data_IF_546482052363
#
_entry.id   IF_546482052363
#
_cell.length_a   1.000
_cell.length_b   1.000
_cell.length_c   1.000
_cell.angle_alpha   90.00
_cell.angle_beta   90.00
_cell.angle_gamma   90.00
#
_symmetry.space_group_name_H-M   'P 1'
#
loop_
_entity.id
_entity.type
_entity.pdbx_description
1 polymer ?
#
# COMPACT_ATOMS: atom_id res chain seq x y z
N UNK A 1 22.78 20.14 5.32
CA UNK A 1 22.11 19.45 3.96
C UNK A 1 23.29 18.51 3.34
N UNK A 2 23.65 17.16 3.50
CA UNK A 2 24.45 16.49 3.07
C UNK A 2 25.19 16.23 1.69
N UNK A 3 23.90 16.34 0.73
CA UNK A 3 23.85 16.63 -0.95
C UNK A 3 23.22 18.12 -1.29
N UNK A 4 23.36 18.58 -2.44
CA UNK A 4 22.90 19.85 -2.95
C UNK A 4 21.58 18.94 -3.29
N UNK A 5 20.37 19.62 -3.86
CA UNK A 5 19.55 19.18 -4.09
C UNK A 5 19.25 18.10 -5.13
N UNK A 6 19.97 18.89 -6.44
CA UNK A 6 19.67 17.81 -8.06
C UNK A 6 20.47 16.48 -7.71
N UNK A 7 21.47 16.45 -6.68
CA UNK A 7 22.01 15.17 -6.76
C UNK A 7 21.09 14.06 -5.58
N UNK A 8 20.84 14.52 -4.71
CA UNK A 8 19.79 14.18 -4.02
C UNK A 8 18.37 13.77 -4.04
N UNK A 9 18.25 14.30 -5.14
CA UNK A 9 16.90 13.56 -5.87
C UNK A 9 17.05 12.53 -6.94
N UNK A 10 18.18 12.49 -7.72
CA UNK A 10 18.63 11.15 -8.43
C UNK A 10 18.83 10.41 -7.23
N UNK A 11 19.48 10.73 -6.29
CA UNK A 11 20.13 9.56 -5.16
C UNK A 11 18.92 8.92 -4.69
N UNK A 12 17.79 9.93 -4.12
CA UNK A 12 16.09 9.39 -3.67
C UNK A 12 15.77 8.45 -4.89
N UNK A 13 15.61 8.92 -6.15
CA UNK A 13 14.82 8.04 -7.48
C UNK A 13 15.72 7.01 -7.41
N UNK A 14 17.05 6.70 -7.50
CA UNK A 14 17.75 4.87 -7.42
C UNK A 14 17.47 4.10 -6.07
N UNK A 15 17.62 5.18 -5.07
CA UNK A 15 16.99 4.25 -4.26
C UNK A 15 15.89 3.42 -3.63
N UNK A 16 14.62 4.38 -4.60
CA UNK A 16 13.56 4.12 -4.41
C UNK A 16 13.33 2.87 -5.40
N UNK A 17 13.95 2.65 -6.45
CA UNK A 17 14.03 1.74 -7.26
C UNK A 17 15.32 0.20 -6.09
N UNK A 18 16.08 0.44 -6.15
CA UNK A 18 16.47 -0.64 -4.91
C UNK A 18 15.82 -0.86 -4.14
N UNK A 19 15.13 0.12 -2.91
CA UNK A 19 14.36 -0.57 -2.13
C UNK A 19 12.80 -1.44 -2.62
N UNK A 20 12.41 -1.04 -3.34
CA UNK A 20 11.26 -1.54 -4.68
C UNK A 20 11.86 -3.37 -4.59
N UNK A 21 13.07 -3.12 -5.29
CA UNK A 21 13.67 -4.66 -5.81
C UNK A 21 14.13 -5.57 -4.67
N UNK A 22 14.81 -4.62 -3.42
CA UNK A 22 15.22 -5.24 -2.27
C UNK A 22 13.88 -6.59 -1.63
N UNK A 23 12.49 -5.34 -1.58
CA UNK A 23 12.01 -5.62 -0.74
C UNK A 23 11.03 -6.80 -1.93
N UNK A 24 10.91 -6.78 -2.83
CA UNK A 24 10.38 -7.50 -3.70
C UNK A 24 11.01 -9.12 -4.08
N UNK A 25 12.19 -8.98 -3.84
CA UNK A 25 12.89 -10.28 -4.13
C UNK A 25 12.82 -11.13 -2.28
N UNK A 26 13.38 -10.26 -1.17
CA UNK A 26 12.15 -10.89 -0.08
C UNK A 26 11.59 -11.42 0.04
N UNK A 27 10.24 -10.75 -0.05
CA UNK A 27 9.17 -10.96 -0.54
C UNK A 27 8.64 -12.10 -0.91
N UNK A 28 9.48 -11.94 -2.37
CA UNK A 28 8.98 -13.23 -3.22
C UNK A 28 10.10 -14.94 -3.04
N UNK A 29 11.14 -14.71 -2.21
CA UNK A 29 11.87 -15.60 -1.57
C UNK A 29 10.61 -16.60 -0.71
N UNK A 30 10.44 -15.66 -0.04
CA UNK A 30 9.14 -16.06 1.28
C UNK A 30 8.04 -17.06 0.47
N UNK A 31 7.05 -16.10 -0.20
CA UNK A 31 6.19 -16.65 -0.90
C UNK A 31 6.30 -17.72 -1.49
N UNK A 32 7.58 -17.90 -2.39
CA UNK A 32 7.56 -18.97 -3.74
C UNK A 32 8.44 -19.97 -3.33
N UNK A 33 9.27 -19.86 -1.97
CA UNK A 33 9.84 -21.00 -1.69
C UNK A 33 11.17 -21.44 -2.64
N UNK A 34 10.78 -23.15 -2.84
CA UNK A 34 11.44 -24.09 -3.84
C UNK A 34 11.71 -23.37 -5.21
N UNK A 35 10.23 -22.57 -5.83
CA UNK A 35 9.69 -21.85 -6.58
C UNK A 35 10.50 -20.81 -6.98
N UNK A 36 11.33 -20.27 -6.58
CA UNK A 36 12.00 -19.19 -6.66
C UNK A 36 12.82 -18.96 -7.13
N UNK A 37 13.48 -20.10 -7.05
CA UNK A 37 15.21 -20.51 -8.29
C UNK A 37 14.59 -20.18 -9.89
N UNK A 38 13.67 -20.65 -10.13
CA UNK A 38 13.04 -20.71 -11.38
C UNK A 38 12.37 -19.38 -12.24
N UNK A 39 11.86 -18.37 -10.78
CA UNK A 39 11.51 -17.48 -11.12
C UNK A 39 11.93 -16.30 -10.92
N UNK A 40 13.26 -16.38 -10.44
CA UNK A 40 14.21 -15.55 -9.87
C UNK A 40 13.62 -14.66 -10.70
N UNK A 41 14.17 -14.31 -12.37
CA UNK A 41 14.35 -13.36 -12.74
C UNK A 41 13.01 -12.52 -13.16
N UNK A 42 11.99 -13.27 -13.02
CA UNK A 42 10.76 -12.49 -12.86
C UNK A 42 10.19 -11.40 -11.21
N UNK A 43 10.62 -11.94 -10.64
CA UNK A 43 10.77 -11.79 -9.56
C UNK A 43 11.93 -10.35 -9.42
N UNK A 44 12.79 -10.67 -9.86
CA UNK A 44 13.74 -9.09 -10.01
C UNK A 44 13.47 -8.29 -11.09
N UNK A 45 12.45 -8.53 -12.10
CA UNK A 45 11.64 -7.85 -13.43
C UNK A 45 10.34 -6.91 -12.98
N UNK A 46 9.72 -7.61 -11.92
CA UNK A 46 8.37 -7.14 -11.39
C UNK A 46 8.65 -6.19 -10.10
N UNK A 47 10.12 -6.29 -9.24
CA UNK A 47 10.43 -5.39 -8.34
C UNK A 47 11.03 -3.87 -9.25
N UNK A 48 11.61 -4.48 -10.29
CA UNK A 48 12.54 -3.00 -10.98
C UNK A 48 11.04 -2.54 -11.86
N UNK A 49 9.96 -3.58 -12.29
CA UNK A 49 9.03 -2.29 -12.59
C UNK A 49 8.04 -1.53 -12.08
N UNK A 50 8.18 -2.31 -10.62
CA UNK A 50 7.33 -1.89 -9.55
C UNK A 50 8.06 -0.37 -9.13
N UNK A 51 9.34 -0.23 -8.87
CA UNK A 51 10.21 0.35 -8.24
C UNK A 51 10.01 1.81 -9.02
N UNK A 52 9.70 1.79 -10.70
CA UNK A 52 9.89 2.55 -11.82
C UNK A 52 8.33 3.43 -11.87
N UNK A 53 7.67 2.67 -11.52
CA UNK A 53 6.06 2.86 -11.88
C UNK A 53 5.44 4.13 -11.11
N UNK A 54 5.92 5.04 -9.73
CA UNK A 54 5.65 6.00 -9.35
C UNK A 54 7.01 6.69 -9.79
N UNK A 55 6.79 7.71 -10.45
CA UNK A 55 7.74 8.80 -10.76
C UNK A 55 8.26 9.65 -10.10
N UNK A 56 7.75 10.34 -9.13
CA UNK A 56 7.68 10.83 -7.93
C UNK A 56 9.10 10.46 -7.08
N UNK A 57 10.26 10.58 -6.48
CA UNK A 57 11.19 10.32 -5.82
C UNK A 57 10.73 10.41 -4.12
N UNK A 58 10.05 11.84 -3.96
CA UNK A 58 9.53 12.13 -3.22
C UNK A 58 8.56 11.31 -2.24
N UNK A 59 7.87 10.61 -3.37
CA UNK A 59 6.71 9.77 -2.78
C UNK A 59 6.96 8.76 -3.22
N UNK A 60 7.73 8.52 -4.23
CA UNK A 60 7.87 7.11 -3.93
C UNK A 60 8.61 6.07 -2.96
N UNK A 61 9.59 6.48 -2.36
CA UNK A 61 10.29 5.54 -1.43
C UNK A 61 9.28 4.83 -0.57
N UNK A 62 8.23 5.45 0.14
CA UNK A 62 6.95 5.32 0.94
C UNK A 62 5.92 3.76 0.10
N UNK A 63 5.43 3.98 -1.05
CA UNK A 63 5.22 3.01 -1.77
C UNK A 63 6.44 1.76 -2.69
N UNK A 64 7.80 2.56 -2.65
CA UNK A 64 8.83 1.32 -3.48
C UNK A 64 8.89 -0.01 -2.06
N UNK A 65 8.32 0.89 -0.79
CA UNK A 65 8.80 0.26 0.61
C UNK A 65 7.70 -1.24 0.99
N UNK A 66 6.18 -0.96 -0.15
CA UNK A 66 4.96 -1.06 0.31
C UNK A 66 5.77 -3.24 0.40
N UNK A 67 6.71 -4.02 -0.67
CA UNK A 67 6.96 -5.01 -1.01
C UNK A 67 8.16 -5.48 1.04
N UNK A 68 8.54 -5.25 0.90
CA UNK A 68 9.79 -5.06 2.30
C UNK A 68 8.49 -4.85 3.50
N UNK A 69 7.70 -4.30 3.66
CA UNK A 69 6.42 -4.06 4.68
C UNK A 69 5.68 -5.48 4.66
N UNK A 70 5.52 -5.99 3.54
CA UNK A 70 4.85 -7.15 3.54
C UNK A 70 5.82 -8.62 4.22
N UNK A 71 6.83 -8.49 3.28
CA UNK A 71 7.75 -9.54 3.93
C UNK A 71 8.26 -9.57 5.44
N UNK A 72 8.26 -8.24 6.56
CA UNK A 72 8.34 -8.23 7.96
C UNK A 72 7.68 -8.74 8.38
N UNK A 73 5.77 -8.33 8.04
CA UNK A 73 4.87 -8.51 8.57
C UNK A 73 4.99 -10.37 8.36
N UNK A 74 4.63 -10.84 7.04
CA UNK A 74 4.77 -12.53 6.87
C UNK A 74 5.83 -13.44 7.75
N UNK A 75 7.31 -12.52 8.07
CA UNK A 75 8.01 -13.10 8.78
C UNK A 75 7.79 -13.04 10.15
N UNK A 76 7.48 -11.89 10.85
CA UNK A 76 6.32 -11.78 12.01
C UNK A 76 5.40 -12.68 12.16
N UNK A 77 4.56 -12.87 11.38
CA UNK A 77 3.06 -13.84 11.48
C UNK A 77 3.99 -15.29 11.65
N UNK A 78 5.17 -15.91 11.06
CA UNK A 78 5.71 -16.68 10.81
C UNK A 78 6.65 -17.25 12.15
N UNK A 79 7.32 -16.74 12.14
CA UNK A 79 8.36 -16.78 13.30
C UNK A 79 8.64 -15.51 13.27
N UNK A 80 7.75 -14.94 14.42
CA UNK A 80 8.49 -13.60 15.33
C UNK A 80 9.80 -13.76 16.11
N UNK A 81 10.55 -12.93 15.81
CA UNK A 81 11.65 -12.58 16.41
C UNK A 81 11.88 -10.83 16.88
N UNK A 82 12.84 -11.07 18.07
CA UNK A 82 13.00 -9.40 18.38
C UNK A 82 13.68 -8.54 17.04
N UNK A 83 14.48 -9.44 16.72
CA UNK A 83 14.97 -8.27 14.85
C UNK A 83 14.03 -8.28 13.88
N UNK A 84 13.16 -9.09 13.65
CA UNK A 84 11.91 -8.88 12.54
C UNK A 84 10.79 -7.86 13.51
N UNK A 85 11.01 -7.51 14.78
CA UNK A 85 9.86 -6.22 15.24
C UNK A 85 10.82 -4.98 15.14
N UNK A 86 12.18 -5.43 15.68
CA UNK A 86 13.02 -3.91 15.25
C UNK A 86 12.93 -3.66 14.16
N UNK A 87 13.39 -4.09 12.94
CA UNK A 87 13.05 -3.70 11.51
C UNK A 87 11.92 -3.30 11.40
N UNK A 88 10.50 -3.72 11.81
CA UNK A 88 9.38 -3.25 11.73
C UNK A 88 9.27 -1.83 12.23
N UNK A 89 9.77 -1.27 13.87
CA UNK A 89 9.94 -0.10 14.16
C UNK A 89 10.75 1.22 13.82
N UNK A 90 11.41 0.63 12.68
CA UNK A 90 12.70 1.14 12.19
C UNK A 90 12.29 1.13 11.18
N UNK A 91 10.83 0.78 9.87
CA UNK A 91 10.08 0.83 8.61
C UNK A 91 9.38 1.93 8.59
N UNK A 92 8.88 3.04 9.51
CA UNK A 92 8.66 4.49 9.70
C UNK A 92 9.66 5.65 9.10
N UNK A 93 11.28 5.09 8.80
CA UNK A 93 12.02 5.93 7.88
C UNK A 93 11.94 6.01 6.53
N UNK A 94 11.62 4.90 5.99
CA UNK A 94 11.09 4.56 4.54
C UNK A 94 9.51 5.07 4.50
N UNK A 95 8.80 5.65 5.34
CA UNK A 95 7.04 5.55 5.03
C UNK A 95 6.96 6.53 5.81
N UNK A 96 6.57 7.82 5.59
CA UNK A 96 6.14 8.91 6.33
C UNK A 96 4.26 8.76 6.66
N UNK A 97 4.00 9.00 8.03
CA UNK A 97 2.78 8.41 8.67
C UNK A 97 1.89 9.82 7.94
N UNK A 98 2.46 10.81 7.56
CA UNK A 98 1.35 12.05 6.99
C UNK A 98 0.86 11.55 5.57
N UNK A 99 1.78 11.01 4.80
CA UNK A 99 1.19 10.05 3.77
C UNK A 99 0.88 8.92 3.52
N UNK A 100 1.31 8.10 4.15
CA UNK A 100 0.94 6.51 4.28
C UNK A 100 1.06 5.61 5.35
N UNK A 101 1.22 6.01 6.65
CA UNK A 101 1.36 5.18 7.65
C UNK A 101 -0.19 5.32 8.15
N UNK A 102 -0.89 6.01 7.76
CA UNK A 102 -2.43 6.02 8.62
C UNK A 102 -3.26 5.05 7.39
N UNK A 103 -2.45 4.75 6.29
CA UNK A 103 -3.15 3.87 5.16
C UNK A 103 -2.95 1.91 5.66
N UNK A 104 -1.47 2.56 6.02
CA UNK A 104 -0.85 1.40 6.61
C UNK A 104 -1.26 0.40 7.35
N UNK A 105 -1.42 1.09 8.59
CA UNK A 105 -2.19 1.05 9.93
C UNK A 105 -3.52 0.48 9.79
N UNK A 106 -4.14 1.26 9.37
CA UNK A 106 -5.83 0.92 8.53
C UNK A 106 -5.71 -0.26 8.16
N UNK A 107 -4.84 -0.49 7.08
CA UNK A 107 -5.02 -2.23 6.64
C UNK A 107 -4.42 -3.20 6.91
N UNK A 108 -3.51 -2.72 8.46
CA UNK A 108 -3.11 -3.84 9.27
C UNK A 108 -4.28 -4.13 10.37
N UNK A 109 -5.27 -3.10 10.63
CA UNK A 109 -5.95 -2.83 11.05
C UNK A 109 -7.28 -4.14 10.74
N UNK A 110 -7.96 -3.80 9.26
CA UNK A 110 -8.59 -4.80 8.57
C UNK A 110 -7.81 -6.29 8.19
N UNK A 111 -6.44 -6.46 8.18
CA UNK A 111 -6.00 -7.36 8.12
C UNK A 111 -6.57 -8.49 9.58
N UNK A 112 -5.56 -7.46 10.46
CA UNK A 112 -6.34 -8.13 11.75
C UNK A 112 -7.37 -8.90 11.89
N UNK A 113 -8.84 -7.91 12.02
CA UNK A 113 -9.76 -8.21 11.72
C UNK A 113 -10.15 -9.65 11.21
N UNK A 114 -9.89 -9.46 9.78
CA UNK A 114 -10.11 -10.43 8.64
C UNK A 114 -9.60 -11.96 9.64
N UNK A 115 -8.35 -11.63 9.66
CA UNK A 115 -7.39 -13.05 10.41
C UNK A 115 -8.46 -13.59 11.97
N UNK A 116 -8.84 -12.65 12.76
CA UNK A 116 -9.35 -12.84 14.00
C UNK A 116 -10.56 -13.42 13.55
N UNK A 117 -11.50 -12.83 12.92
CA UNK A 117 -12.82 -13.76 12.38
C UNK A 117 -12.53 -15.10 11.69
N UNK A 118 -11.46 -14.97 10.49
CA UNK A 118 -11.20 -16.35 10.25
C UNK A 118 -10.77 -17.40 10.82
N UNK A 119 -9.88 -17.31 11.68
CA UNK A 119 -9.37 -18.04 12.63
C UNK A 119 -9.82 -18.26 13.68
N UNK A 120 -11.01 -17.73 14.44
CA UNK A 120 -11.52 -17.38 15.58
C UNK A 120 -10.33 -17.75 16.50
N UNK A 121 -9.04 -17.18 16.26
CA UNK A 121 -7.91 -16.88 17.31
C UNK A 121 -7.78 -15.71 17.26
N UNK A 122 -7.23 -15.07 18.38
CA UNK A 122 -7.43 -13.59 18.57
C UNK A 122 -5.35 -13.60 17.97
N UNK A 123 -5.15 -12.57 17.00
CA UNK A 123 -3.73 -12.60 16.51
C UNK A 123 -3.28 -11.34 16.74
N UNK A 124 -2.38 -11.91 18.20
CA UNK A 124 -1.91 -11.32 19.14
C UNK A 124 -0.75 -10.60 18.32
N UNK A 125 0.03 -11.47 17.66
CA UNK A 125 1.48 -11.14 16.25
C UNK A 125 1.03 -9.95 15.97
N UNK A 126 -0.22 -9.50 14.87
CA UNK A 126 -0.49 -9.05 14.35
C UNK A 126 -0.70 -7.63 15.10
N UNK A 127 -1.47 -7.71 15.99
CA UNK A 127 -1.56 -6.50 17.26
C UNK A 127 -0.39 -5.88 17.37
N UNK A 128 0.48 -6.63 17.99
CA UNK A 128 2.13 -6.17 18.75
C UNK A 128 2.58 -5.78 17.14
N UNK A 129 2.67 -5.95 16.06
CA UNK A 129 3.21 -5.69 14.90
C UNK A 129 2.55 -4.02 14.87
N UNK A 130 1.16 -3.81 14.84
CA UNK A 130 0.19 -2.90 14.93
C UNK A 130 0.45 -1.84 15.86
N UNK A 131 1.03 -2.20 16.70
CA UNK A 131 1.83 -1.41 18.19
C UNK A 131 3.25 -1.07 17.51
N UNK A 132 4.02 -1.85 17.70
CA UNK A 132 5.71 -1.47 17.16
C UNK A 132 5.48 -0.38 16.30
N UNK A 133 4.72 -0.88 15.07
CA UNK A 133 5.23 0.29 13.75
C UNK A 133 4.18 1.82 14.25
N UNK A 134 3.02 2.01 15.26
CA UNK A 134 2.89 2.76 15.45
C UNK A 134 3.69 3.74 16.45
N UNK A 135 4.44 3.27 17.09
CA UNK A 135 5.27 3.80 18.17
C UNK A 135 6.48 4.38 16.67
N UNK A 136 6.43 3.19 15.94
CA UNK A 136 7.61 3.92 15.52
C UNK A 136 7.37 4.90 14.67
N UNK A 137 5.97 5.27 13.94
CA UNK A 137 5.72 6.25 13.60
C UNK A 137 5.45 7.49 14.50
N UNK A 138 5.28 7.51 15.67
CA UNK A 138 5.30 8.67 16.64
C UNK A 138 6.88 8.95 16.52
N UNK A 139 7.62 7.76 16.85
CA UNK A 139 9.29 8.29 16.95
C UNK A 139 10.05 9.33 16.10
N UNK A 140 9.65 8.42 14.77
CA UNK A 140 10.20 9.51 13.50
C UNK A 140 9.33 10.69 13.21
N UNK A 141 7.90 10.74 13.30
CA UNK A 141 7.22 12.40 13.53
C UNK A 141 6.84 12.82 14.38
N UNK A 142 7.40 12.95 15.24
CA UNK A 142 7.12 13.29 16.56
C UNK A 142 6.47 14.51 16.71
N UNK A 143 7.43 15.48 15.94
CA UNK A 143 6.85 16.97 15.84
C UNK A 143 5.63 16.64 15.20
N UNK A 144 5.06 16.15 13.96
CA UNK A 144 4.12 15.96 13.57
C UNK A 144 2.98 16.02 14.78
N UNK A 145 3.37 14.53 15.57
CA UNK A 145 1.95 14.34 16.59
C UNK A 145 2.67 15.86 17.93
N UNK A 146 3.35 16.11 18.05
CA UNK A 146 3.24 17.35 18.96
C UNK A 146 2.44 18.32 18.94
N UNK A 147 2.83 19.14 16.67
CA UNK A 147 1.93 20.08 17.17
C UNK A 147 0.22 19.62 16.75
N UNK A 148 -0.27 18.22 16.13
CA UNK A 148 -1.36 18.15 16.07
C UNK A 148 -2.01 17.73 17.81
N UNK A 149 -1.44 17.90 19.11
CA UNK A 149 -1.84 17.41 20.34
C UNK A 149 -1.70 18.92 21.17
N UNK A 150 -1.09 19.30 20.91
CA UNK A 150 -0.06 20.59 21.80
C UNK A 150 -0.10 22.00 21.06
N UNK A 151 -0.07 22.44 19.58
CA UNK A 151 -0.02 23.36 18.89
C UNK A 151 -1.31 23.68 18.06
N UNK A 152 -1.48 24.87 18.62
CA UNK A 152 -3.50 25.79 17.89
C UNK A 152 -2.74 25.84 16.24
N UNK A 153 -1.23 25.64 15.74
CA UNK A 153 -0.83 26.39 14.72
C UNK A 153 -1.96 25.22 13.43
N UNK A 154 -2.73 26.47 12.30
CA UNK A 154 -3.23 26.12 11.65
C UNK A 154 -3.00 25.74 10.72
N UNK A 155 -3.03 24.41 10.36
CA UNK A 155 -2.09 23.60 9.60
C UNK A 155 -2.74 23.88 7.76
N UNK A 156 -1.79 23.84 6.91
CA UNK A 156 -2.05 24.38 5.74
C UNK A 156 -2.93 23.13 5.27
N UNK A 157 -3.54 22.13 5.40
CA UNK A 157 -4.21 21.40 4.95
C UNK A 157 -5.88 21.41 5.77
N UNK A 158 -5.82 22.55 7.30
CA UNK A 158 -7.03 22.61 7.28
C UNK A 158 -7.41 24.35 6.84
N UNK A 159 -6.75 24.99 6.21
CA UNK A 159 -6.93 25.66 5.05
C UNK A 159 -7.52 25.57 3.89
N UNK A 160 -7.23 24.16 3.32
CA UNK A 160 -8.06 23.80 1.91
C UNK A 160 -9.37 23.47 2.10
N UNK A 161 -10.15 24.43 1.72
CA UNK A 161 -11.47 24.36 1.51
C UNK A 161 -11.77 23.32 0.56
N UNK A 162 -11.80 22.30 0.27
CA UNK A 162 -12.31 21.22 -0.84
C UNK A 162 -13.23 21.89 -0.90
N UNK A 163 -14.37 21.79 -1.76
CA UNK A 163 -15.57 21.81 -1.96
C UNK A 163 -16.45 20.52 -1.81
N UNK A 164 -17.66 20.53 -1.35
CA UNK A 164 -18.21 19.14 -1.42
C UNK A 164 -18.82 19.05 -2.80
N UNK A 165 -18.92 17.40 -3.09
CA UNK A 165 -19.19 16.72 -4.34
C UNK A 165 -20.50 16.51 -4.31
N UNK A 166 -21.17 16.50 -5.53
CA UNK A 166 -22.16 16.26 -5.75
C UNK A 166 -22.73 14.51 -5.86
N UNK A 167 -23.09 13.80 -5.68
CA UNK A 167 -23.51 12.45 -5.82
C UNK A 167 -22.85 12.08 -7.44
N UNK A 168 -22.94 12.55 -8.49
CA UNK A 168 -22.82 12.65 -9.70
C UNK A 168 -21.18 12.75 -9.89
N UNK A 169 -20.80 13.95 -9.44
CA UNK A 169 -19.13 14.03 -9.48
C UNK A 169 -18.48 13.11 -8.45
N UNK A 170 -19.02 12.10 -7.58
CA UNK A 170 -18.44 10.90 -6.52
C UNK A 170 -18.30 9.76 -7.69
N UNK A 171 -19.79 9.71 -8.27
CA UNK A 171 -19.14 8.58 -8.99
C UNK A 171 -18.43 8.88 -10.26
N UNK A 172 -18.25 9.70 -10.74
CA UNK A 172 -17.27 10.07 -11.80
C UNK A 172 -15.63 9.93 -11.09
N UNK A 173 -15.98 10.41 -9.81
CA UNK A 173 -14.48 10.37 -8.93
C UNK A 173 -14.19 9.04 -8.78
N UNK A 174 -15.06 8.21 -8.27
CA UNK A 174 -15.18 6.90 -8.33
C UNK A 174 -14.35 6.17 -9.67
N UNK A 175 -15.44 6.35 -10.69
CA UNK A 175 -14.87 5.87 -11.84
C UNK A 175 -13.53 6.14 -12.50
N UNK A 176 -12.86 7.50 -12.45
CA UNK A 176 -11.78 7.78 -12.51
C UNK A 176 -10.64 7.29 -12.26
N UNK A 177 -10.88 7.78 -10.89
CA UNK A 177 -9.76 6.95 -9.66
C UNK A 177 -9.48 5.27 -9.95
N UNK A 178 -10.52 4.60 -10.88
CA UNK A 178 -10.27 3.27 -11.34
C UNK A 178 -9.57 3.16 -12.16
N UNK A 179 -10.09 3.57 -13.67
CA UNK A 179 -9.50 3.82 -14.77
C UNK A 179 -8.34 4.78 -14.75
N UNK A 180 -8.26 5.64 -14.50
CA UNK A 180 -7.32 6.59 -14.41
C UNK A 180 -6.28 6.40 -13.69
N UNK A 181 -6.14 6.13 -12.72
CA UNK A 181 -5.86 6.21 -11.41
C UNK A 181 -5.47 7.47 -10.74
N UNK A 182 -4.61 7.65 -10.04
CA UNK A 182 -4.47 9.16 -9.12
C UNK A 182 -3.22 9.77 -9.38
N UNK A 183 -3.47 10.89 -9.86
CA UNK A 183 -2.50 11.82 -10.00
C UNK A 183 -1.59 11.41 -11.22
N UNK A 184 -0.11 11.51 -10.11
CA UNK A 184 1.43 10.66 -10.53
C UNK A 184 1.26 9.34 -11.48
N UNK A 185 0.61 8.72 -11.68
CA UNK A 185 0.40 7.71 -11.76
C UNK A 185 -0.45 6.93 -13.54
N UNK A 186 -0.93 7.90 -13.07
CA UNK A 186 -2.31 8.12 -14.31
C UNK A 186 -2.07 7.69 -15.70
N UNK A 187 -1.10 7.60 -16.60
CA UNK A 187 -0.72 7.37 -17.45
C UNK A 187 -0.54 6.01 -18.02
N UNK A 188 0.65 5.32 -16.64
CA UNK A 188 1.18 3.97 -16.04
C UNK A 188 -0.07 3.11 -15.70
N UNK A 189 -0.99 3.44 -15.16
CA UNK A 189 -2.31 2.98 -14.17
C UNK A 189 -2.94 2.71 -15.60
N UNK A 190 -3.52 3.61 -16.34
CA UNK A 190 -4.40 3.44 -17.53
C UNK A 190 -4.10 3.09 -18.81
N UNK A 191 -2.30 2.66 -19.22
CA UNK A 191 -2.23 2.65 -20.49
C UNK A 191 -1.34 0.94 -20.26
N UNK A 192 -1.29 0.79 -19.00
CA UNK A 192 0.11 -0.69 -18.70
C UNK A 192 -0.58 -1.34 -17.26
N UNK A 193 -1.00 -0.39 -16.61
CA UNK A 193 -1.46 -1.84 -15.30
C UNK A 193 -2.84 -2.16 -15.46
N UNK A 194 -3.88 -1.38 -15.67
CA UNK A 194 -5.43 -1.51 -15.75
C UNK A 194 -5.41 -2.26 -16.84
N UNK A 195 -4.89 -2.42 -18.15
CA UNK A 195 -5.21 -3.48 -19.25
C UNK A 195 -4.59 -4.80 -18.77
N UNK A 196 -3.69 -4.76 -18.08
CA UNK A 196 -2.77 -6.08 -18.18
C UNK A 196 -3.62 -6.91 -17.07
N UNK A 197 -3.74 -5.96 -16.09
CA UNK A 197 -4.57 -6.85 -15.21
C UNK A 197 -6.06 -6.82 -14.96
N UNK A 198 -6.96 -5.84 -16.31
CA UNK A 198 -8.25 -6.52 -16.72
C UNK A 198 -8.34 -7.71 -17.66
N UNK A 199 -6.73 -7.52 -18.73
CA UNK A 199 -6.96 -8.80 -19.40
C UNK A 199 -6.66 -10.26 -18.67
N UNK A 200 -5.77 -9.83 -17.35
CA UNK A 200 -5.62 -11.55 -16.53
C UNK A 200 -7.07 -11.79 -15.74
N UNK A 201 -7.45 -11.00 -15.05
CA UNK A 201 -8.70 -10.82 -14.41
C UNK A 201 -10.02 -11.74 -15.41
N UNK A 202 -9.72 -11.19 -16.88
CA UNK A 202 -11.15 -11.91 -17.59
C UNK A 202 -10.53 -13.18 -17.85
N UNK A 203 -8.80 -13.50 -18.36
CA UNK A 203 -8.67 -14.94 -18.55
C UNK A 203 -8.31 -15.83 -17.40
N UNK A 204 -8.82 -15.33 -16.22
CA UNK A 204 -8.99 -16.09 -15.27
C UNK A 204 -10.23 -16.44 -14.43
N UNK A 205 -10.99 -15.58 -14.83
CA UNK A 205 -12.28 -16.13 -14.20
C UNK A 205 -13.24 -16.55 -15.67
N UNK A 206 -13.01 -16.68 -16.65
CA UNK A 206 -13.39 -17.37 -18.10
C UNK A 206 -12.99 -18.75 -18.07
N UNK A 207 -11.17 -18.87 -18.14
CA UNK A 207 -10.62 -20.39 -17.59
C UNK A 207 -11.88 -21.25 -16.36
N UNK A 208 -12.12 -20.34 -15.36
CA UNK A 208 -12.76 -20.95 -13.61
C UNK A 208 -14.47 -21.54 -14.53
N UNK A 209 -14.76 -20.40 -14.99
CA UNK A 209 -16.38 -20.65 -15.32
C UNK A 209 -16.07 -22.20 -16.87
N UNK A 210 -15.32 -22.08 -17.89
CA UNK A 210 -15.30 -23.29 -18.83
C UNK A 210 -15.16 -24.57 -17.86
N UNK A 211 -14.01 -24.20 -17.10
CA UNK A 211 -13.70 -25.43 -16.13
C UNK A 211 -14.88 -26.19 -15.15
N UNK A 212 -16.27 -25.48 -15.41
CA UNK A 212 -17.41 -25.29 -14.35
C UNK A 212 -16.80 -25.73 -12.90
N UNK A 213 -16.24 -24.61 -12.17
CA UNK A 213 -15.16 -24.02 -11.14
C UNK A 213 -15.27 -23.06 -10.77
N UNK A 214 -17.13 -22.30 -10.58
CA UNK A 214 -17.24 -20.89 -10.41
C UNK A 214 -17.09 -20.79 -8.91
N UNK A 215 -16.61 -21.75 -8.25
CA UNK A 215 -16.71 -21.29 -6.68
C UNK A 215 -14.98 -21.01 -6.15
N UNK A 216 -13.76 -20.96 -7.09
CA UNK A 216 -12.63 -20.90 -7.42
C UNK A 216 -12.50 -19.20 -7.73
N UNK A 217 -13.45 -18.79 -8.03
CA UNK A 217 -13.75 -17.41 -8.32
C UNK A 217 -13.91 -16.48 -7.44
N UNK A 218 -14.16 -17.43 -6.01
CA UNK A 218 -14.39 -16.11 -5.08
C UNK A 218 -13.53 -16.47 -3.70
N UNK A 219 -12.72 -17.90 -3.99
CA UNK A 219 -11.49 -17.65 -3.34
C UNK A 219 -10.12 -17.77 -3.63
N UNK A 220 -10.44 -17.31 -5.09
CA UNK A 220 -8.72 -16.80 -5.59
C UNK A 220 -8.13 -15.24 -5.22
N UNK A 221 -6.90 -15.12 -4.75
CA UNK A 221 -6.36 -14.17 -4.34
C UNK A 221 -6.29 -12.95 -5.00
N UNK A 222 -6.35 -13.31 -6.64
CA UNK A 222 -6.35 -11.97 -7.46
C UNK A 222 -7.40 -11.25 -7.64
N UNK A 223 -8.84 -12.51 -7.77
CA UNK A 223 -9.83 -11.76 -7.57
C UNK A 223 -10.14 -10.88 -6.62
N UNK A 224 -10.01 -11.25 -5.23
CA UNK A 224 -10.27 -10.41 -4.16
C UNK A 224 -8.74 -9.19 -3.95
N UNK A 225 -8.02 -8.98 -4.58
CA UNK A 225 -6.84 -8.08 -4.70
C UNK A 225 -7.94 -6.85 -6.26
N UNK A 226 -8.66 -7.39 -6.43
CA UNK A 226 -9.24 -7.01 -7.78
C UNK A 226 -10.24 -6.17 -6.89
N UNK A 227 -11.43 -7.38 -5.78
CA UNK A 227 -12.45 -6.33 -5.03
C UNK A 227 -11.70 -5.35 -4.17
N UNK A 228 -10.92 -5.54 -3.54
CA UNK A 228 -10.08 -4.71 -2.45
C UNK A 228 -9.47 -2.98 -3.65
N UNK A 229 -9.67 -3.20 -4.59
CA UNK A 229 -9.08 -2.07 -5.37
C UNK A 229 -10.28 -1.26 -5.65
N UNK A 230 -11.06 -1.99 -6.21
CA UNK A 230 -12.51 -1.24 -6.57
C UNK A 230 -13.25 -0.90 -4.86
N UNK A 231 -12.56 -1.35 -3.88
CA UNK A 231 -13.53 -1.19 -2.73
C UNK A 231 -12.70 0.11 -2.43
N UNK A 232 -11.42 0.39 -2.43
CA UNK A 232 -10.34 1.51 -2.79
C UNK A 232 -11.17 2.68 -3.16
N UNK A 233 -11.63 2.59 -4.56
CA UNK A 233 -11.63 4.12 -5.26
C UNK A 233 -12.99 3.64 -5.00
N UNK A 234 -14.51 3.31 -4.56
CA UNK A 234 -15.10 3.56 -3.61
C UNK A 234 -15.13 4.27 -2.14
N UNK A 235 -14.05 3.72 -1.45
CA UNK A 235 -13.86 4.79 -0.04
C UNK A 235 -13.28 6.19 -0.55
N UNK A 236 -12.40 6.51 -1.64
CA UNK A 236 -12.18 7.37 -2.17
C UNK A 236 -12.95 8.25 -2.68
N UNK A 237 -13.89 7.83 -3.46
CA UNK A 237 -14.77 9.02 -4.10
C UNK A 237 -16.01 9.35 -3.04
N UNK A 238 -16.19 8.52 -1.80
CA UNK A 238 -16.99 8.88 -0.34
C UNK A 238 -16.67 9.56 0.31
N UNK A 239 -15.34 9.72 0.13
CA UNK A 239 -14.70 10.68 1.51
C UNK A 239 -15.07 11.89 0.85
N UNK A 240 -15.49 12.36 -0.48
CA UNK A 240 -15.54 13.96 -1.09
C UNK A 240 -16.93 13.95 -0.77
N UNK A 241 -17.89 13.42 -0.13
CA UNK A 241 -19.75 13.12 0.13
C UNK A 241 -19.35 14.28 1.60
N UNK A 242 -19.94 15.64 1.44
CA UNK A 242 -20.33 16.36 2.58
C UNK A 242 -20.72 16.01 3.96
N UNK A 243 -21.32 14.72 4.28
CA UNK A 243 -21.85 14.11 5.37
C UNK A 243 -20.13 13.19 5.82
N UNK A 244 -19.64 12.81 5.14
CA UNK A 244 -18.63 12.12 5.79
C UNK A 244 -17.10 12.98 5.71
N UNK A 245 -17.14 14.03 4.94
CA UNK A 245 -16.12 15.01 5.37
C UNK A 245 -16.37 15.61 6.34
N UNK A 246 -17.57 16.35 6.94
CA UNK A 246 -18.11 17.19 7.87
C UNK A 246 -17.52 16.18 9.50
N UNK A 247 -16.85 14.48 9.37
CA UNK A 247 -17.09 13.99 10.29
C UNK A 247 -15.06 13.82 10.59
N UNK A 248 -14.82 13.97 9.36
CA UNK A 248 -13.03 13.42 9.26
C UNK A 248 -12.36 14.57 9.04
#
# INVERSE_FOLDING_TARGET
MLLPAFPAYIAAYFLKILIAIAGSVLLGRELLGEKYKSQQALVWLCGFAYGILNVFPAFGIPFASIPLLLFLLVKIMQKPSFGWYAALFFYPVLSYFSYFGLFILAYMALAFLILWIKDRKFPGRMLLAIAVLSVGYIVCEYRLFYMMLFDDAVTIRSTIVAGSYTVSEVLATIGDSLVKGMFHAESVHMYVVLPVCAVYFFYLNISYLVKKNARAIFHDWYNLLMVILVFNSLIYGIYYLEPVRNVV
#
